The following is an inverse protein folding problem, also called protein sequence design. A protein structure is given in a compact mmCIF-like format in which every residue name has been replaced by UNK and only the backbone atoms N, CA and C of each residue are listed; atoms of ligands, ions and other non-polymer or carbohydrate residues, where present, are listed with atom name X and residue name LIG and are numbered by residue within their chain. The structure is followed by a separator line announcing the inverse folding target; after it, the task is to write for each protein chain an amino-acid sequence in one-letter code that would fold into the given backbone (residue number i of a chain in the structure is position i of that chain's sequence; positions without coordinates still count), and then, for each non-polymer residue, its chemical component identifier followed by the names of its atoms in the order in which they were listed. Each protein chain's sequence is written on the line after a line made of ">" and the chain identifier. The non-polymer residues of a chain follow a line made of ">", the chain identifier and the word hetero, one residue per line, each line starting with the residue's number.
data_IF_805262222395
#
_entry.id   IF_805262222395
#
_cell.length_a   1.000
_cell.length_b   1.000
_cell.length_c   1.000
_cell.angle_alpha   90.00
_cell.angle_beta   90.00
_cell.angle_gamma   90.00
#
_symmetry.space_group_name_H-M   'P 1'
#
loop_
_entity.id
_entity.type
_entity.pdbx_description
1 polymer ?
#
# COMPACT_ATOMS: atom_id res chain seq x y z
N UNK A 1 -6.76 -8.66 -2.26
CA UNK A 1 -8.27 -8.94 -2.76
C UNK A 1 -7.71 -9.64 -3.60
N UNK A 2 -7.61 -10.83 -3.53
CA UNK A 2 -7.33 -11.98 -4.88
C UNK A 2 -8.93 -12.91 -4.98
N UNK A 3 -9.59 -12.65 -4.32
CA UNK A 3 -11.07 -12.98 -4.30
C UNK A 3 -12.04 -11.52 -4.91
N UNK A 4 -11.62 -10.41 -5.06
CA UNK A 4 -12.61 -9.46 -5.74
C UNK A 4 -12.69 -9.92 -7.71
N UNK A 5 -13.55 -10.13 -8.21
CA UNK A 5 -13.85 -9.90 -9.97
C UNK A 5 -13.13 -8.84 -10.18
N UNK A 6 -12.72 -8.19 -9.54
CA UNK A 6 -12.53 -6.77 -9.86
C UNK A 6 -13.81 -5.54 -11.00
N UNK A 7 -14.95 -5.94 -10.40
CA UNK A 7 -16.15 -5.59 -10.63
C UNK A 7 -16.54 -4.17 -9.99
N UNK A 8 -17.19 -3.50 -10.13
CA UNK A 8 -17.09 -1.91 -10.20
C UNK A 8 -17.94 -2.29 -8.22
N UNK A 9 -18.76 -3.35 -8.47
CA UNK A 9 -19.73 -4.03 -7.42
C UNK A 9 -18.64 -4.22 -5.81
N UNK A 10 -17.95 -5.28 -6.84
CA UNK A 10 -17.31 -5.56 -5.03
C UNK A 10 -16.14 -4.71 -4.76
N UNK A 11 -15.73 -3.69 -5.58
CA UNK A 11 -14.90 -2.12 -4.76
C UNK A 11 -15.80 -1.64 -3.97
N UNK A 12 -17.17 -1.03 -4.38
CA UNK A 12 -18.20 -0.77 -3.41
C UNK A 12 -18.77 -1.08 -2.44
N UNK A 13 -18.47 -2.56 -2.04
CA UNK A 13 -18.66 -3.25 -0.59
C UNK A 13 -17.47 -2.75 -0.22
N UNK A 14 -16.53 -2.56 -0.48
CA UNK A 14 -15.61 -2.38 0.50
C UNK A 14 -15.65 -0.87 0.73
N UNK A 15 -16.02 -0.52 2.02
CA UNK A 15 -16.10 0.76 2.85
C UNK A 15 -14.87 1.27 3.37
N UNK A 16 -13.94 1.27 2.46
CA UNK A 16 -12.36 1.84 2.22
C UNK A 16 -12.38 3.08 3.63
N UNK A 17 -13.42 3.96 3.12
CA UNK A 17 -13.00 5.43 4.12
C UNK A 17 -13.55 5.14 5.32
N UNK A 18 -14.72 4.32 5.63
CA UNK A 18 -14.87 4.06 6.79
C UNK A 18 -13.71 2.86 7.89
N UNK A 19 -12.84 2.06 6.78
CA UNK A 19 -12.16 1.48 7.67
C UNK A 19 -10.42 2.38 7.93
N UNK A 20 -10.68 3.48 6.52
CA UNK A 20 -9.27 4.09 7.01
C UNK A 20 -9.40 5.36 8.10
N UNK A 21 -10.71 5.57 8.45
CA UNK A 21 -11.07 6.27 10.21
C UNK A 21 -10.57 5.07 11.15
N UNK A 22 -10.75 3.97 10.96
CA UNK A 22 -10.39 3.34 12.45
C UNK A 22 -8.98 2.61 11.93
N UNK A 23 -8.15 2.97 11.54
CA UNK A 23 -6.55 2.60 11.63
C UNK A 23 -5.91 2.27 10.35
N UNK A 24 -5.04 1.37 9.98
CA UNK A 24 -4.02 1.25 8.95
C UNK A 24 -4.92 0.55 7.98
N UNK A 25 -4.97 0.38 6.50
CA UNK A 25 -5.61 -0.73 5.77
C UNK A 25 -4.52 -1.02 4.68
N UNK A 26 -4.18 -2.57 4.70
CA UNK A 26 -3.19 -3.27 3.57
C UNK A 26 -4.15 -3.63 2.51
N UNK A 27 -3.85 -3.30 1.65
CA UNK A 27 -5.04 -4.21 0.10
C UNK A 27 -3.68 -4.87 -0.30
N UNK A 28 -3.68 -6.39 -0.94
CA UNK A 28 -2.98 -6.76 -1.59
C UNK A 28 -3.36 -6.57 -2.97
N UNK A 29 -3.17 -7.08 -3.92
CA UNK A 29 -3.73 -6.87 -5.52
C UNK A 29 -4.71 -5.94 -5.44
N UNK A 30 -3.87 -4.23 -4.77
CA UNK A 30 -4.25 -3.39 -5.11
C UNK A 30 -4.30 -2.73 -6.75
N UNK A 31 -3.93 -3.01 -7.31
CA UNK A 31 -3.62 -2.71 -9.02
C UNK A 31 -5.57 -3.20 -9.94
N UNK A 32 -5.79 -4.25 -9.19
CA UNK A 32 -7.05 -4.30 -9.85
C UNK A 32 -8.05 -3.07 -9.42
N UNK A 33 -8.15 -2.36 -8.76
CA UNK A 33 -9.08 -1.06 -8.11
C UNK A 33 -8.77 0.05 -8.16
N UNK A 34 -7.27 0.29 -8.94
CA UNK A 34 -6.35 1.27 -8.92
C UNK A 34 -7.28 2.98 -9.22
N UNK A 35 -8.42 2.76 -9.94
CA UNK A 35 -8.83 3.63 -10.14
C UNK A 35 -9.79 4.30 -8.70
N UNK A 36 -10.18 3.11 -7.74
CA UNK A 36 -10.76 3.60 -6.39
C UNK A 36 -9.99 4.20 -5.48
N UNK A 37 -8.67 3.78 -5.61
CA UNK A 37 -7.57 4.15 -4.21
C UNK A 37 -7.84 5.36 -3.97
N UNK A 38 -7.27 5.71 -2.91
CA UNK A 38 -6.90 7.04 -2.40
C UNK A 38 -5.49 7.62 -3.25
N UNK A 39 -5.93 8.62 -3.32
CA UNK A 39 -4.61 9.89 -4.17
C UNK A 39 -3.76 9.74 -3.20
N UNK A 40 -4.30 10.09 -1.93
CA UNK A 40 -2.33 9.51 -0.95
C UNK A 40 -2.56 8.22 -0.02
N UNK A 41 -1.25 7.64 -0.29
CA UNK A 41 -1.23 6.28 -0.46
C UNK A 41 0.43 5.99 -0.09
N UNK A 42 0.34 4.58 0.51
CA UNK A 42 2.08 4.27 0.19
C UNK A 42 1.73 2.64 -0.47
N UNK A 43 2.19 3.14 -1.92
CA UNK A 43 2.86 1.95 -2.48
C UNK A 43 3.55 1.04 -2.51
N UNK A 44 3.32 -0.49 -1.89
CA UNK A 44 4.79 -1.26 -1.90
C UNK A 44 4.55 -2.20 -3.11
N UNK A 45 5.87 -2.21 -3.55
CA UNK A 45 5.44 -3.36 -4.55
C UNK A 45 6.83 -4.51 -4.06
N UNK A 46 6.60 -5.86 -4.36
CA UNK A 46 7.29 -7.07 -4.11
C UNK A 46 7.85 -7.98 -4.73
N UNK A 47 9.28 -7.81 -5.10
CA UNK A 47 9.74 -8.66 -6.22
C UNK A 47 10.34 -9.99 -5.51
N UNK A 48 10.28 -11.23 -6.03
CA UNK A 48 10.91 -12.69 -5.70
C UNK A 48 12.39 -12.35 -6.43
N UNK A 49 13.26 -12.41 -5.81
CA UNK A 49 14.71 -12.49 -6.12
C UNK A 49 15.26 -14.02 -5.72
N UNK A 50 15.20 -14.48 -5.09
CA UNK A 50 15.45 -15.71 -4.95
C UNK A 50 14.92 -16.28 -3.54
N UNK A 51 15.08 -17.77 -3.29
CA UNK A 51 14.30 -18.56 -2.03
C UNK A 51 14.00 -17.53 -0.90
N UNK A 52 14.95 -16.89 -0.24
CA UNK A 52 14.56 -16.06 1.18
C UNK A 52 14.84 -14.23 0.60
N UNK A 53 14.98 -14.31 -0.80
CA UNK A 53 15.06 -12.84 -0.69
C UNK A 53 14.11 -12.08 -1.56
N UNK A 54 13.52 -11.08 -0.86
CA UNK A 54 12.73 -9.85 -1.92
C UNK A 54 13.23 -8.75 -2.14
N UNK A 55 13.07 -8.26 -2.87
CA UNK A 55 13.00 -6.70 -3.26
C UNK A 55 11.65 -5.91 -2.75
N UNK A 56 11.76 -4.81 -2.13
CA UNK A 56 10.59 -4.28 -1.70
C UNK A 56 10.91 -2.65 -2.34
N UNK A 57 10.04 -2.31 -2.86
CA UNK A 57 9.89 -0.59 -3.55
C UNK A 57 8.80 -0.19 -2.79
N UNK A 58 9.18 0.92 -2.03
CA UNK A 58 8.70 1.51 -1.06
C UNK A 58 7.97 3.28 -2.24
N UNK A 59 6.79 3.71 -2.47
CA UNK A 59 6.53 4.27 -3.33
C UNK A 59 5.58 5.37 -2.56
N UNK A 60 6.00 6.10 -2.27
CA UNK A 60 5.33 7.17 -0.92
C UNK A 60 4.23 7.81 -2.07
N UNK A 61 3.07 8.20 -1.99
CA UNK A 61 1.81 9.69 -2.27
C UNK A 61 1.56 10.21 -1.38
N UNK A 62 1.84 11.71 -1.07
CA UNK A 62 1.73 12.62 -0.14
C UNK A 62 2.54 12.39 1.28
N UNK A 63 2.50 14.11 1.43
CA UNK A 63 3.47 13.86 2.52
C UNK A 63 3.27 13.26 3.89
N UNK A 64 2.33 12.73 4.20
CA UNK A 64 2.21 11.93 5.39
C UNK A 64 2.90 10.71 5.15
N UNK A 65 3.14 9.59 3.62
CA UNK A 65 3.89 8.60 3.44
C UNK A 65 5.32 9.46 3.16
N UNK A 66 5.20 10.22 2.90
CA UNK A 66 7.03 10.57 2.29
C UNK A 66 7.60 10.87 3.65
N UNK A 67 6.71 11.42 4.87
CA UNK A 67 7.37 11.05 6.16
C UNK A 67 7.79 9.83 6.65
N UNK A 68 6.61 9.03 6.17
CA UNK A 68 7.05 8.28 6.89
C UNK A 68 7.83 6.85 6.40
N UNK A 69 8.09 7.13 5.03
CA UNK A 69 8.98 6.58 4.30
C UNK A 69 10.65 6.91 4.86
N UNK A 70 10.86 8.07 5.14
CA UNK A 70 12.00 9.15 5.78
C UNK A 70 12.87 8.28 6.91
N UNK A 71 11.42 8.27 8.02
CA UNK A 71 11.32 7.82 9.03
C UNK A 71 11.66 6.15 9.09
N UNK A 72 11.39 5.22 8.21
CA UNK A 72 11.85 3.81 8.27
C UNK A 72 12.87 4.29 7.63
N UNK A 73 13.59 4.81 6.46
CA UNK A 73 14.91 4.59 5.90
C UNK A 73 15.65 5.03 7.11
N UNK A 74 15.40 5.97 8.15
CA UNK A 74 16.13 6.14 9.28
C UNK A 74 16.53 4.87 9.97
N UNK A 75 15.23 4.62 10.05
CA UNK A 75 15.38 3.15 11.20
C UNK A 75 15.90 1.74 10.84
N UNK A 76 16.44 1.93 9.23
CA UNK A 76 16.95 1.12 8.34
C UNK A 76 18.41 1.04 8.78
N UNK A 77 18.49 2.41 7.94
CA UNK A 77 20.20 2.57 7.65
C UNK A 77 20.81 3.11 9.22
N UNK A 78 20.00 3.53 10.23
CA UNK A 78 20.45 3.83 11.34
C UNK A 78 21.32 5.34 11.20
N UNK A 79 20.34 6.69 10.13
CA UNK A 79 20.65 7.49 10.20
C UNK A 79 20.70 8.48 10.29
N UNK A 80 21.19 9.15 11.58
CA UNK A 80 21.27 9.81 12.38
C UNK A 80 21.27 11.83 11.89
#
# INVERSE_FOLDING_TARGET
>A
AYRLSGSALDIAVLDLPGMLERGAVVLEWADLIRAHLPAERLWIQMQYMALEQRHLVFTPRGKAYEALCKELEKMIFGAS
#
